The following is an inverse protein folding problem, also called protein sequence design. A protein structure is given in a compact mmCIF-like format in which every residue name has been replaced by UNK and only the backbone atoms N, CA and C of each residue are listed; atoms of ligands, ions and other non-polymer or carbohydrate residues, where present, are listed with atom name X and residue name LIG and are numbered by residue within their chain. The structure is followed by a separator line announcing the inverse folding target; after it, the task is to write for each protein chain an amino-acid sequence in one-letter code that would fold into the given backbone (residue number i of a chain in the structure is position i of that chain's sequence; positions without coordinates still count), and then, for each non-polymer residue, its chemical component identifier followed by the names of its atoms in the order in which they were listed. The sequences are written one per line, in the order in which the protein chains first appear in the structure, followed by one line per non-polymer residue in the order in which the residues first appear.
data_IF_627732212695
#
_entry.id   IF_627732212695
#
_cell.length_a   1.000
_cell.length_b   1.000
_cell.length_c   1.000
_cell.angle_alpha   90.00
_cell.angle_beta   90.00
_cell.angle_gamma   90.00
#
_symmetry.space_group_name_H-M   'P 1'
#
loop_
_entity.id
_entity.type
_entity.pdbx_description
1 polymer ?
#
# COMPACT_ATOMS: atom_id res chain seq x y z
N UNK A 1 18.57 3.43 14.86
CA UNK A 1 17.34 3.87 14.43
C UNK A 1 17.11 2.03 13.62
N UNK A 2 16.45 1.39 14.46
CA UNK A 2 15.69 -0.15 13.53
C UNK A 2 15.23 -0.13 12.77
N UNK A 3 15.29 -1.24 11.84
CA UNK A 3 14.42 -1.30 11.00
C UNK A 3 12.63 -0.99 10.89
N UNK A 4 12.01 -1.29 11.75
CA UNK A 4 10.96 -1.00 11.91
C UNK A 4 10.64 0.19 12.23
N UNK A 5 11.82 1.15 12.81
CA UNK A 5 11.72 2.46 12.82
C UNK A 5 11.82 3.57 11.36
N UNK A 6 12.36 2.55 11.02
CA UNK A 6 13.19 3.45 9.68
C UNK A 6 11.44 3.53 8.96
N UNK A 7 11.00 2.06 8.73
CA UNK A 7 9.98 1.78 7.52
C UNK A 7 8.92 2.70 8.35
N UNK A 8 8.50 2.74 10.17
CA UNK A 8 7.70 3.73 10.24
C UNK A 8 7.22 5.00 9.83
N UNK A 9 8.72 5.80 10.06
CA UNK A 9 9.45 7.20 9.39
C UNK A 9 9.28 7.06 7.86
N UNK A 10 9.36 6.44 6.90
CA UNK A 10 9.28 6.39 5.43
C UNK A 10 7.49 6.22 5.27
N UNK A 11 6.86 5.26 5.93
CA UNK A 11 5.57 5.60 5.66
C UNK A 11 5.07 6.78 5.92
N UNK A 12 5.22 7.29 6.76
CA UNK A 12 4.76 8.63 7.46
C UNK A 12 5.42 9.98 6.48
N UNK A 13 6.50 10.10 6.02
CA UNK A 13 6.93 10.82 4.61
C UNK A 13 6.20 10.52 3.76
N UNK A 14 5.48 9.12 3.48
CA UNK A 14 5.24 9.18 2.16
C UNK A 14 3.45 9.49 2.07
N UNK A 15 3.02 9.28 2.92
CA UNK A 15 1.72 9.81 3.16
C UNK A 15 1.87 10.94 3.74
N UNK A 16 2.78 11.68 4.26
CA UNK A 16 2.82 13.19 4.15
C UNK A 16 2.54 13.85 2.70
N UNK A 17 3.86 13.57 1.79
CA UNK A 17 3.65 13.41 0.45
C UNK A 17 2.70 13.31 -0.12
N UNK A 18 2.09 11.97 -0.21
CA UNK A 18 0.72 12.09 -0.49
C UNK A 18 -0.77 12.99 -0.25
N UNK A 19 -0.65 13.32 0.95
CA UNK A 19 -1.83 14.44 1.47
C UNK A 19 -1.58 15.83 0.85
N UNK A 20 -0.19 16.09 1.15
CA UNK A 20 0.33 17.60 0.49
C UNK A 20 -0.30 17.76 -1.61
N UNK A 21 0.00 16.82 -2.18
CA UNK A 21 -0.28 16.63 -3.26
C UNK A 21 -1.73 16.57 -3.43
N UNK A 22 -2.33 15.74 -2.42
CA UNK A 22 -3.84 16.09 -2.69
C UNK A 22 -4.28 17.73 -2.31
N UNK A 23 -4.24 18.14 -1.31
CA UNK A 23 -4.14 19.10 -0.86
C UNK A 23 -4.45 20.17 -1.88
N UNK A 24 -2.91 20.42 -2.49
CA UNK A 24 -2.31 21.18 -3.43
C UNK A 24 -3.74 20.89 -4.80
N UNK A 25 -3.75 19.95 -4.61
CA UNK A 25 -4.70 19.64 -6.39
C UNK A 25 -6.23 20.24 -5.83
N UNK A 26 -7.07 20.14 -4.80
CA UNK A 26 -7.80 21.24 -4.30
C UNK A 26 -7.80 22.62 -4.05
N UNK A 27 -7.37 22.66 -3.55
CA UNK A 27 -6.96 24.27 -3.22
C UNK A 27 -6.09 25.11 -4.65
N UNK A 28 -5.51 24.46 -5.27
CA UNK A 28 -4.85 25.58 -6.20
C UNK A 28 -5.38 24.66 -7.52
N UNK A 29 -7.28 24.73 -7.94
CA UNK A 29 -7.88 24.06 -8.79
C UNK A 29 -6.66 23.40 -10.05
N UNK A 30 -6.14 22.67 -9.53
CA UNK A 30 -5.52 21.39 -10.40
C UNK A 30 -4.31 21.91 -11.44
N UNK A 31 -3.46 22.87 -10.84
CA UNK A 31 -2.67 23.23 -11.77
C UNK A 31 -0.72 23.19 -11.25
N UNK A 32 -0.81 22.34 -10.20
CA UNK A 32 0.61 21.57 -9.59
C UNK A 32 0.86 20.04 -10.18
N UNK A 33 1.53 20.47 -11.04
CA UNK A 33 2.51 19.83 -12.30
C UNK A 33 3.39 18.58 -11.43
N UNK A 34 2.71 18.03 -10.28
CA UNK A 34 3.82 16.97 -10.27
C UNK A 34 4.01 16.32 -11.43
N UNK A 35 5.22 15.77 -11.46
CA UNK A 35 5.43 14.90 -12.70
C UNK A 35 4.55 13.65 -12.94
N UNK A 36 4.11 13.25 -14.04
CA UNK A 36 3.24 12.12 -14.55
C UNK A 36 3.48 11.37 -13.65
N UNK A 37 2.97 10.53 -12.67
CA UNK A 37 3.50 8.94 -12.42
C UNK A 37 4.16 9.39 -10.63
N UNK A 38 4.10 10.40 -10.46
CA UNK A 38 4.75 11.02 -9.25
C UNK A 38 4.06 10.10 -8.12
N UNK A 39 2.30 10.50 -8.42
CA UNK A 39 1.24 10.07 -7.13
C UNK A 39 0.89 8.86 -6.92
N UNK A 40 1.02 8.11 -8.29
CA UNK A 40 1.09 6.70 -8.60
C UNK A 40 2.13 5.97 -7.79
N UNK A 41 3.51 6.13 -8.00
CA UNK A 41 4.58 5.73 -7.51
C UNK A 41 4.87 5.85 -5.76
N UNK A 42 4.45 7.09 -5.55
CA UNK A 42 3.92 7.56 -3.97
C UNK A 42 3.07 6.06 -3.83
N UNK A 43 2.12 5.82 -4.10
CA UNK A 43 0.70 5.00 -3.32
C UNK A 43 1.65 3.64 -3.89
N UNK A 44 2.19 3.31 -4.61
CA UNK A 44 3.13 2.00 -4.51
C UNK A 44 4.02 1.76 -3.34
N UNK A 45 4.96 2.90 -3.15
CA UNK A 45 5.77 2.84 -2.34
C UNK A 45 4.92 2.70 -1.16
N UNK A 46 3.96 3.34 -0.60
CA UNK A 46 3.16 2.93 0.57
C UNK A 46 2.41 1.92 0.90
N UNK A 47 2.21 1.33 0.03
CA UNK A 47 1.99 -0.32 -0.24
C UNK A 47 3.11 -1.35 0.16
N UNK A 48 3.92 -0.67 -0.66
CA UNK A 48 5.30 -1.36 -0.63
C UNK A 48 6.12 -1.86 1.22
N UNK A 49 5.66 -0.32 1.44
CA UNK A 49 6.15 -0.68 2.70
C UNK A 49 5.32 -1.13 3.94
N UNK A 50 3.91 -1.21 3.71
CA UNK A 50 2.85 -1.59 3.86
C UNK A 50 3.22 -3.28 4.44
N UNK A 51 3.52 -4.17 3.04
CA UNK A 51 4.18 -5.17 3.18
C UNK A 51 5.21 -5.26 3.60
N UNK A 52 5.72 -4.95 3.99
CA UNK A 52 7.49 -4.74 4.80
C UNK A 52 7.13 -5.29 5.89
N UNK A 53 6.11 -3.95 6.61
CA UNK A 53 5.76 -4.38 8.13
C UNK A 53 4.87 -5.52 8.87
N UNK A 54 3.94 -5.76 7.61
CA UNK A 54 3.70 -7.01 7.33
C UNK A 54 4.69 -8.04 7.81
N UNK A 55 5.24 -7.93 7.00
CA UNK A 55 6.55 -9.36 6.60
C UNK A 55 7.03 -9.53 8.28
N UNK A 56 7.60 -8.42 8.45
CA UNK A 56 8.32 -7.82 10.50
C UNK A 56 7.28 -8.35 10.87
N UNK A 57 6.09 -8.23 11.18
CA UNK A 57 5.16 -8.58 12.13
C UNK A 57 4.85 -9.90 12.55
N UNK A 58 4.88 -10.61 11.45
CA UNK A 58 4.99 -11.83 11.28
C UNK A 58 2.90 -12.16 11.15
N UNK A 59 2.53 -11.13 11.30
CA UNK A 59 0.90 -11.63 10.92
C UNK A 59 0.74 -11.76 9.71
N UNK A 60 1.09 -11.75 8.45
CA UNK A 60 0.39 -11.51 6.89
C UNK A 60 0.30 -13.01 6.25
N UNK A 61 1.77 -13.97 6.79
CA UNK A 61 2.03 -14.40 5.58
C UNK A 61 0.98 -15.94 5.63
N UNK A 62 0.89 -15.98 6.88
CA UNK A 62 -0.15 -17.67 7.15
C UNK A 62 -1.66 -17.16 6.89
N UNK A 63 -2.51 -15.66 7.67
CA UNK A 63 -3.51 -16.04 7.17
C UNK A 63 -4.17 -15.28 5.43
N UNK A 64 -2.92 -14.77 4.80
CA UNK A 64 -3.25 -14.13 3.36
C UNK A 64 -3.13 -15.17 2.55
N UNK A 65 -2.42 -16.35 2.85
CA UNK A 65 -2.15 -17.57 2.15
C UNK A 65 -3.11 -18.72 2.26
N UNK A 66 -3.79 -18.77 3.79
CA UNK A 66 -4.92 -19.57 4.26
C UNK A 66 -6.31 -19.05 3.46
N UNK A 67 -6.44 -17.69 3.07
CA UNK A 67 -7.54 -16.80 2.58
C UNK A 67 -7.49 -17.24 1.10
N UNK A 68 -6.16 -17.03 0.72
CA UNK A 68 -5.84 -17.24 -0.74
C UNK A 68 -6.60 -18.92 -0.82
N UNK A 69 -6.05 -19.51 -0.01
CA UNK A 69 -5.95 -21.15 -0.70
C UNK A 69 -7.92 -21.24 -0.27
N UNK A 70 -8.55 -20.52 0.87
CA UNK A 70 -9.82 -20.98 0.63
C UNK A 70 -10.97 -20.62 -0.81
N UNK A 71 -10.38 -19.55 -0.92
CA UNK A 71 -11.20 -18.53 -2.50
C UNK A 71 -10.47 -19.23 -3.35
N UNK A 72 -9.47 -20.19 -3.79
CA UNK A 72 -9.25 -20.69 -5.15
C UNK A 72 -10.19 -21.69 -4.62
N UNK A 73 -10.05 -22.67 -3.73
CA UNK A 73 -11.03 -23.93 -3.55
C UNK A 73 -13.03 -23.61 -3.78
N UNK A 74 -12.73 -22.64 -3.18
CA UNK A 74 -14.48 -22.04 -3.23
C UNK A 74 -14.53 -21.67 -4.70
N UNK A 75 -13.49 -21.11 -5.63
CA UNK A 75 -13.77 -20.64 -6.86
C UNK A 75 -13.58 -22.11 -8.00
N UNK A 76 -12.61 -23.44 -7.85
CA UNK A 76 -12.71 -24.11 -7.93
C UNK A 76 -14.10 -25.05 -7.80
N UNK A 77 -14.87 -25.06 -7.22
CA UNK A 77 -15.70 -26.10 -6.34
C UNK A 77 -17.86 -24.99 -6.98
N UNK A 78 -17.30 -23.90 -7.35
CA UNK A 78 -18.72 -23.07 -8.11
C UNK A 78 -18.69 -23.24 -9.34
N UNK A 79 -17.32 -23.14 -10.12
CA UNK A 79 -17.32 -24.01 -11.77
C UNK A 79 -17.27 -25.47 -12.19
N UNK A 80 -18.04 -26.53 -10.94
CA UNK A 80 -18.25 -27.66 -11.31
C UNK A 80 -19.81 -28.06 -11.19
N UNK A 81 -20.56 -27.02 -10.92
CA UNK A 81 -21.83 -27.11 -10.68
C UNK A 81 -22.63 -26.16 -12.26
#
# INVERSE_FOLDING_TARGET
MERAEKLRAAKAYVAHKIADIIVKNFDDTGGLLETAGTFTTLLESYRAIEIAESLESGFDTAAERAKDAEDYRQGVLRNQE
#
